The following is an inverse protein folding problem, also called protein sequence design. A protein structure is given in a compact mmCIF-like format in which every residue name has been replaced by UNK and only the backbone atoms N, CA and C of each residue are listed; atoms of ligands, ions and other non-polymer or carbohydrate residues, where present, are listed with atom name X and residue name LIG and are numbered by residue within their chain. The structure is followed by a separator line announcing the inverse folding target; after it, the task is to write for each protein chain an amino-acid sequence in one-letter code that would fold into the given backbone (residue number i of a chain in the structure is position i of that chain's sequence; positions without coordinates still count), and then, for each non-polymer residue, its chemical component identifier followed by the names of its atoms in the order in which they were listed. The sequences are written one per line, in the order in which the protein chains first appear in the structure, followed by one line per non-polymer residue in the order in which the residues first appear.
data_IF_906900461624
#
_entry.id   IF_906900461624
#
_cell.length_a   1.000
_cell.length_b   1.000
_cell.length_c   1.000
_cell.angle_alpha   90.00
_cell.angle_beta   90.00
_cell.angle_gamma   90.00
#
_symmetry.space_group_name_H-M   'P 1'
#
loop_
_entity.id
_entity.type
_entity.pdbx_description
1 polymer ?
#
# COMPACT_ATOMS: atom_id res chain seq x y z
N UNK A 1 -24.43 -4.83 -1.75
CA UNK A 1 -22.84 -5.44 -0.26
C UNK A 1 -22.79 -3.68 0.37
N UNK A 2 -23.10 -4.09 1.64
CA UNK A 2 -22.40 -2.81 2.36
C UNK A 2 -20.84 -3.22 2.27
N UNK A 3 -20.43 -1.82 2.04
CA UNK A 3 -18.80 -1.84 2.10
C UNK A 3 -18.32 -1.65 3.71
N UNK A 4 -17.25 -1.91 4.00
CA UNK A 4 -16.70 -2.11 5.18
C UNK A 4 -15.87 -0.78 5.26
N UNK A 5 -16.03 -0.27 4.13
CA UNK A 5 -15.19 1.04 4.09
C UNK A 5 -16.06 2.44 4.05
N UNK A 6 -15.78 3.08 4.34
CA UNK A 6 -16.44 4.72 4.02
C UNK A 6 -15.72 5.75 3.44
N UNK A 7 -16.31 6.34 1.88
CA UNK A 7 -15.78 6.68 1.01
C UNK A 7 -15.48 8.28 1.82
N UNK A 8 -14.78 8.54 2.31
CA UNK A 8 -14.20 10.28 1.52
C UNK A 8 -13.67 10.83 0.93
N UNK A 9 -13.86 12.10 0.86
CA UNK A 9 -13.44 12.97 -0.34
C UNK A 9 -12.77 14.68 0.30
N UNK A 10 -11.85 14.26 1.30
CA UNK A 10 -10.76 15.35 2.00
C UNK A 10 -10.05 15.36 1.91
N UNK A 11 -8.63 16.28 1.77
CA UNK A 11 -7.14 16.47 1.71
C UNK A 11 -6.66 15.86 2.83
N UNK A 12 -7.11 15.40 3.78
CA UNK A 12 -6.14 14.90 5.49
C UNK A 12 -6.37 13.41 5.36
N UNK A 13 -5.19 13.03 5.57
CA UNK A 13 -4.59 11.36 5.36
C UNK A 13 -4.90 11.23 6.81
N UNK A 14 -5.33 9.90 7.49
CA UNK A 14 -5.50 9.16 8.62
C UNK A 14 -5.28 8.18 8.35
N UNK A 15 -4.40 7.26 9.50
CA UNK A 15 -4.00 6.17 9.93
C UNK A 15 -5.09 5.21 9.46
N UNK A 16 -4.69 3.80 8.53
CA UNK A 16 -5.71 3.02 7.83
C UNK A 16 -6.35 3.32 7.10
N UNK A 17 -6.42 4.58 6.06
CA UNK A 17 -6.78 5.14 5.14
C UNK A 17 -6.75 4.29 4.34
N UNK A 18 -7.35 3.29 3.22
CA UNK A 18 -7.47 2.54 2.32
C UNK A 18 -7.39 3.39 0.97
N UNK A 19 -6.37 3.63 0.17
CA UNK A 19 -6.09 3.97 -1.13
C UNK A 19 -6.47 3.08 -1.94
N UNK A 20 -7.55 3.18 -2.76
CA UNK A 20 -7.70 2.22 -4.11
C UNK A 20 -6.80 2.38 -5.04
N UNK A 21 -6.50 2.10 -6.32
CA UNK A 21 -6.01 2.31 -7.21
C UNK A 21 -4.51 3.61 -7.33
N UNK A 22 -3.82 3.38 -6.53
CA UNK A 22 -2.91 4.33 -5.91
C UNK A 22 -1.93 4.42 -7.58
N UNK A 23 -1.20 5.16 -8.06
CA UNK A 23 -0.52 5.10 -8.97
C UNK A 23 1.18 5.46 -8.33
N UNK A 24 1.71 4.13 -8.44
CA UNK A 24 2.82 3.73 -7.70
C UNK A 24 4.33 3.94 -8.93
N UNK A 25 5.03 4.84 -8.75
CA UNK A 25 6.02 5.03 -9.49
C UNK A 25 7.26 4.30 -9.56
N UNK A 26 7.46 3.43 -10.87
CA UNK A 26 8.37 2.30 -10.63
C UNK A 26 9.89 3.08 -11.08
N UNK A 27 10.45 3.06 -9.97
CA UNK A 27 11.73 3.80 -9.68
C UNK A 27 13.16 2.48 -10.18
N UNK A 28 13.53 2.44 -11.29
CA UNK A 28 14.32 1.93 -11.83
C UNK A 28 15.90 2.41 -11.86
N UNK A 29 17.26 1.60 -11.96
CA UNK A 29 18.04 2.47 -12.62
C UNK A 29 18.36 3.74 -13.11
N UNK A 30 17.82 4.17 -14.08
CA UNK A 30 17.24 5.33 -14.77
C UNK A 30 17.12 6.45 -14.18
N UNK A 31 16.61 6.73 -13.17
CA UNK A 31 16.07 6.88 -11.99
C UNK A 31 17.50 7.98 -11.26
N UNK A 32 18.54 7.46 -11.83
CA UNK A 32 19.76 7.57 -10.66
C UNK A 32 20.57 8.37 -11.32
N UNK A 33 19.96 9.17 -12.73
CA UNK A 33 20.77 9.51 -14.12
C UNK A 33 20.49 11.27 -13.94
N UNK A 34 20.75 12.49 -13.70
CA UNK A 34 20.93 13.04 -13.29
C UNK A 34 21.32 13.89 -14.58
N UNK A 35 20.16 14.64 -15.23
CA UNK A 35 20.20 15.87 -16.46
C UNK A 35 19.27 16.05 -17.33
N UNK A 36 18.02 15.36 -17.18
CA UNK A 36 16.75 15.70 -18.14
C UNK A 36 15.68 14.81 -17.92
N UNK A 37 14.79 15.24 -18.03
CA UNK A 37 13.39 14.77 -17.62
C UNK A 37 13.04 13.20 -18.62
N UNK A 38 12.75 12.14 -17.64
CA UNK A 38 12.68 10.50 -18.30
C UNK A 38 11.77 10.43 -18.15
N UNK A 39 10.71 9.65 -18.40
CA UNK A 39 9.55 9.21 -18.68
C UNK A 39 9.18 8.00 -17.73
N UNK A 40 8.81 7.76 -16.49
CA UNK A 40 9.06 6.68 -15.78
C UNK A 40 7.33 5.87 -15.96
N UNK A 41 7.58 4.32 -15.63
CA UNK A 41 6.47 4.25 -15.33
C UNK A 41 5.92 4.57 -13.95
N UNK A 42 4.51 4.21 -14.21
CA UNK A 42 3.62 4.05 -12.99
C UNK A 42 2.88 2.64 -13.11
N UNK A 43 2.95 1.91 -11.76
CA UNK A 43 2.03 0.93 -11.64
C UNK A 43 1.08 1.43 -10.75
N UNK A 44 -0.20 0.25 -10.70
CA UNK A 44 -1.01 0.96 -9.75
C UNK A 44 -1.26 0.00 -8.51
N UNK A 45 -1.75 0.57 -7.32
CA UNK A 45 -1.57 -0.87 -6.57
C UNK A 45 -2.59 0.22 -5.31
N UNK A 46 -3.34 -0.74 -4.41
CA UNK A 46 -3.99 -0.65 -3.19
C UNK A 46 -3.20 -0.28 -2.33
N UNK A 47 -3.63 0.63 -1.16
CA UNK A 47 -2.27 0.71 -0.16
C UNK A 47 -2.92 0.96 0.87
N UNK A 48 -2.73 0.92 1.62
CA UNK A 48 -3.45 1.60 3.72
C UNK A 48 -2.23 2.13 3.77
N UNK A 49 -2.42 2.81 4.53
CA UNK A 49 -1.59 4.29 5.38
C UNK A 49 -1.43 3.80 6.86
N UNK A 50 0.10 3.69 7.19
CA UNK A 50 0.84 2.73 8.47
C UNK A 50 1.57 4.11 8.89
N UNK A 51 1.26 4.96 8.81
CA UNK A 51 1.77 6.39 9.74
C UNK A 51 1.27 6.70 10.99
N UNK A 52 1.97 6.66 11.67
CA UNK A 52 0.50 7.03 13.57
C UNK A 52 -0.01 8.02 13.18
N UNK A 53 -1.19 7.98 13.82
CA UNK A 53 -2.34 9.14 13.13
C UNK A 53 -1.69 10.36 14.44
N UNK A 54 -0.66 10.09 15.31
CA UNK A 54 -0.39 11.29 16.04
C UNK A 54 0.78 12.41 15.54
N UNK A 55 0.96 11.43 14.46
CA UNK A 55 2.18 11.92 13.44
C UNK A 55 1.20 12.83 12.28
N UNK A 56 0.47 12.27 11.94
CA UNK A 56 -0.31 13.03 10.76
C UNK A 56 -1.46 14.19 10.82
N UNK A 57 -1.92 13.51 12.12
CA UNK A 57 -3.27 14.80 12.68
C UNK A 57 -2.08 16.03 13.28
N UNK A 58 -0.51 15.88 13.68
CA UNK A 58 0.21 16.97 14.14
C UNK A 58 0.73 17.39 13.18
N UNK A 59 1.10 17.05 11.64
CA UNK A 59 1.73 17.30 10.78
C UNK A 59 3.32 17.20 10.91
N UNK A 60 3.62 16.15 11.46
CA UNK A 60 4.93 16.02 11.90
C UNK A 60 6.19 15.68 10.93
N UNK A 61 5.10 15.02 10.10
CA UNK A 61 5.96 14.23 8.99
C UNK A 61 6.16 14.97 7.62
N UNK A 62 6.89 14.79 6.72
CA UNK A 62 6.85 15.52 5.33
C UNK A 62 6.51 14.23 4.63
N UNK A 63 6.58 13.23 4.89
CA UNK A 63 6.81 11.81 4.12
C UNK A 63 5.49 10.88 4.82
N UNK A 64 4.60 10.07 4.08
CA UNK A 64 4.32 9.21 4.51
C UNK A 64 4.15 7.86 4.08
N UNK A 65 3.98 7.23 5.22
CA UNK A 65 3.98 5.56 4.76
C UNK A 65 3.00 4.94 4.73
N UNK A 66 2.89 3.92 3.31
CA UNK A 66 1.58 3.41 3.21
C UNK A 66 2.52 2.12 2.95
N UNK A 67 1.47 1.30 2.83
CA UNK A 67 1.20 -0.64 2.90
C UNK A 67 0.64 -0.66 1.33
N UNK A 68 0.85 -1.94 0.42
CA UNK A 68 0.33 -2.30 -0.30
C UNK A 68 -0.44 -3.25 0.69
N UNK A 69 -1.74 -3.37 -0.08
CA UNK A 69 -2.68 -4.39 -0.13
C UNK A 69 -2.84 -5.65 -1.18
N UNK A 70 -2.98 -7.08 -1.07
CA UNK A 70 -3.14 -7.82 -1.58
C UNK A 70 -4.26 -8.61 -1.86
N UNK A 71 -4.94 -8.62 -2.38
CA UNK A 71 -5.92 -10.01 -1.78
C UNK A 71 -5.62 -11.62 -1.81
N UNK A 72 -6.22 -12.41 -0.86
CA UNK A 72 -6.09 -13.31 -0.83
C UNK A 72 -5.23 -14.44 -1.78
N UNK A 73 -5.69 -14.31 -2.84
CA UNK A 73 -5.69 -14.98 -4.24
C UNK A 73 -4.31 -14.60 -4.61
N UNK A 74 -4.11 -13.89 -4.46
CA UNK A 74 -2.80 -12.60 -4.99
C UNK A 74 -1.23 -13.50 -4.58
N UNK A 75 -1.50 -13.19 -2.68
CA UNK A 75 -0.39 -13.48 -1.88
C UNK A 75 -0.60 -15.27 -2.23
N UNK A 76 -1.71 -16.26 -2.26
CA UNK A 76 -1.35 -17.49 -2.41
C UNK A 76 -0.98 -18.05 -3.88
N UNK A 77 -0.99 -16.89 -5.33
CA UNK A 77 -0.30 -17.61 -6.29
C UNK A 77 1.14 -17.22 -6.68
N UNK A 78 1.74 -16.22 -5.67
CA UNK A 78 2.84 -16.50 -5.27
C UNK A 78 3.77 -16.81 -3.95
N UNK A 79 3.08 -17.25 -3.33
CA UNK A 79 3.19 -18.56 -2.18
C UNK A 79 2.09 -19.84 -2.35
N UNK A 80 2.63 -20.58 -3.19
CA UNK A 80 1.40 -21.77 -3.23
C UNK A 80 1.34 -22.42 -2.04
N UNK A 81 2.30 -22.89 -1.23
CA UNK A 81 2.06 -23.38 -0.36
C UNK A 81 1.06 -23.08 0.79
N UNK A 82 0.87 -21.52 0.89
CA UNK A 82 -0.63 -20.99 1.51
C UNK A 82 -2.14 -21.74 1.05
N UNK A 83 -1.77 -21.35 -0.17
CA UNK A 83 -3.13 -22.17 -0.44
C UNK A 83 -3.93 -22.92 0.10
N UNK A 84 -3.21 -24.10 0.86
CA UNK A 84 -3.73 -25.23 1.49
C UNK A 84 -4.25 -24.79 3.22
N UNK A 85 -4.89 -24.73 3.50
CA UNK A 85 -6.46 -25.12 5.19
C UNK A 85 -5.56 -24.99 6.29
N UNK A 86 -4.92 -23.93 6.84
CA UNK A 86 -4.39 -24.14 8.02
C UNK A 86 -3.14 -23.70 8.56
N UNK A 87 -2.43 -22.69 7.12
CA UNK A 87 -1.48 -22.20 7.27
C UNK A 87 -1.56 -20.43 7.16
N UNK A 88 -2.40 -20.07 7.43
CA UNK A 88 -2.78 -18.55 7.06
C UNK A 88 -2.80 -18.40 8.78
N UNK A 89 -3.43 -19.15 9.89
CA UNK A 89 -2.81 -19.21 11.21
C UNK A 89 -1.58 -19.18 11.56
N UNK A 90 -0.51 -19.25 10.39
CA UNK A 90 0.84 -18.73 10.74
C UNK A 90 1.04 -17.82 10.33
N UNK A 91 0.41 -17.00 9.04
CA UNK A 91 0.72 -15.33 8.93
C UNK A 91 -0.04 -14.78 9.65
N UNK A 92 -1.31 -14.51 10.40
CA UNK A 92 -1.64 -14.35 11.46
C UNK A 92 -1.23 -13.70 12.57
N UNK A 93 -0.17 -15.13 12.59
CA UNK A 93 0.76 -14.85 13.74
C UNK A 93 2.31 -14.10 13.79
N UNK A 94 2.10 -13.37 12.64
CA UNK A 94 3.49 -12.65 12.06
C UNK A 94 4.51 -13.39 12.23
N UNK A 95 3.97 -14.59 11.38
CA UNK A 95 5.43 -16.06 11.10
C UNK A 95 5.77 -16.40 9.82
#
# INVERSE_FOLDING_TARGET
MESFWLQVDEGELRQGDYLPGCSIPVVGPAFAVVGEPHEIRTDQGDLIIVTQSCDLEQRKVRLVAGCSIFPLAEFEAVNPAFARQGRWNEVLKGR
#
